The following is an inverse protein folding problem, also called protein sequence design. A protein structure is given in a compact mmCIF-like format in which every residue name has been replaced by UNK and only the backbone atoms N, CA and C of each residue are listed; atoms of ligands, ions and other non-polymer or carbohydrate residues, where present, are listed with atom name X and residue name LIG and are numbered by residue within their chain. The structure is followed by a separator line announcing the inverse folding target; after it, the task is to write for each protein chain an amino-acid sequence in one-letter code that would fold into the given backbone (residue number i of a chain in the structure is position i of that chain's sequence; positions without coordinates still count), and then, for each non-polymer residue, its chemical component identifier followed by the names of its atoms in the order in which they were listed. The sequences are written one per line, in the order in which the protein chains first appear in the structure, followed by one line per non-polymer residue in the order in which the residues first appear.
data_IF_289350925889
#
_entry.id   IF_289350925889
#
_cell.length_a   1.000
_cell.length_b   1.000
_cell.length_c   1.000
_cell.angle_alpha   90.00
_cell.angle_beta   90.00
_cell.angle_gamma   90.00
#
_symmetry.space_group_name_H-M   'P 1'
#
loop_
_entity.id
_entity.type
_entity.pdbx_description
1 polymer ?
#
# COMPACT_ATOMS: atom_id res chain seq x y z
N UNK A 1 28.96 38.67 -93.50
CA UNK A 1 29.63 37.93 -92.29
C UNK A 1 28.82 38.48 -91.14
N UNK A 2 27.99 39.57 -91.42
CA UNK A 2 27.34 39.93 -90.08
C UNK A 2 25.82 39.30 -89.92
N UNK A 3 25.26 38.73 -90.89
CA UNK A 3 23.86 38.17 -90.30
C UNK A 3 24.21 36.66 -89.32
N UNK A 4 25.55 35.84 -89.62
CA UNK A 4 25.77 34.93 -88.58
C UNK A 4 26.03 35.20 -87.60
N UNK A 5 26.69 36.49 -87.44
CA UNK A 5 27.23 36.44 -86.11
C UNK A 5 25.87 36.96 -85.08
N UNK A 6 24.73 37.59 -85.64
CA UNK A 6 23.61 37.89 -84.75
C UNK A 6 22.61 36.87 -84.29
N UNK A 7 23.12 35.76 -85.50
CA UNK A 7 21.79 34.60 -85.19
C UNK A 7 22.62 33.44 -84.57
N UNK A 8 23.97 33.85 -84.20
CA UNK A 8 24.86 33.11 -83.11
C UNK A 8 24.41 33.25 -81.77
N UNK A 9 24.61 34.62 -81.46
CA UNK A 9 24.39 35.56 -80.40
C UNK A 9 23.08 35.31 -79.76
N UNK A 10 21.96 35.36 -81.03
CA UNK A 10 20.17 34.95 -80.17
C UNK A 10 20.31 33.38 -79.81
N UNK A 11 21.19 32.98 -80.40
CA UNK A 11 21.04 30.95 -79.83
C UNK A 11 21.45 30.92 -78.98
N UNK A 12 22.84 31.58 -78.32
CA UNK A 12 23.08 31.24 -76.85
C UNK A 12 22.64 32.02 -76.15
N UNK A 13 21.72 33.27 -76.18
CA UNK A 13 21.03 34.43 -75.60
C UNK A 13 20.05 33.13 -74.93
N UNK A 14 19.48 32.36 -76.15
CA UNK A 14 18.35 31.82 -75.95
C UNK A 14 18.47 30.23 -74.92
N UNK A 15 19.91 29.31 -75.58
CA UNK A 15 20.40 29.00 -74.64
C UNK A 15 20.45 28.87 -73.27
N UNK A 16 21.30 30.31 -72.94
CA UNK A 16 21.74 30.70 -71.14
C UNK A 16 20.48 31.25 -70.63
N UNK A 17 19.31 31.50 -71.48
CA UNK A 17 17.95 31.89 -70.61
C UNK A 17 17.53 30.40 -70.28
N UNK A 18 17.30 28.99 -71.39
CA UNK A 18 16.83 27.90 -71.02
C UNK A 18 17.88 27.36 -69.70
N UNK A 19 19.14 27.41 -69.61
CA UNK A 19 20.01 26.65 -68.29
C UNK A 19 19.73 27.92 -67.11
N UNK A 20 19.46 29.23 -67.56
CA UNK A 20 18.73 29.99 -65.58
C UNK A 20 17.48 29.48 -65.25
N UNK A 21 16.04 29.05 -66.17
CA UNK A 21 15.09 28.77 -65.94
C UNK A 21 15.07 27.30 -65.08
N UNK A 22 16.33 25.91 -65.75
CA UNK A 22 16.49 25.01 -64.51
C UNK A 22 17.23 25.48 -64.03
N UNK A 23 18.11 26.27 -63.00
CA UNK A 23 18.89 26.39 -62.17
C UNK A 23 17.23 27.41 -61.18
N UNK A 24 16.47 27.91 -61.65
CA UNK A 24 15.70 28.41 -60.48
C UNK A 24 14.71 27.68 -60.08
N UNK A 25 14.25 26.68 -61.06
CA UNK A 25 13.46 25.38 -60.73
C UNK A 25 14.15 24.29 -59.69
N UNK A 26 15.35 24.39 -59.80
CA UNK A 26 16.36 23.57 -59.09
C UNK A 26 16.36 24.23 -57.45
N UNK A 27 16.58 25.30 -57.86
CA UNK A 27 16.44 25.71 -56.19
C UNK A 27 15.10 25.81 -55.42
N UNK A 28 14.34 26.24 -56.16
CA UNK A 28 12.53 26.04 -55.56
C UNK A 28 12.64 24.43 -55.71
N UNK A 29 12.76 23.35 -55.93
CA UNK A 29 13.39 22.01 -55.15
C UNK A 29 13.78 21.82 -54.34
N UNK A 30 14.92 22.54 -53.90
CA UNK A 30 15.77 21.77 -52.63
C UNK A 30 15.02 22.97 -51.60
N UNK A 31 14.53 24.16 -51.75
CA UNK A 31 14.00 24.62 -51.06
C UNK A 31 12.61 23.83 -50.36
N UNK A 32 12.10 23.27 -51.35
CA UNK A 32 10.67 22.01 -51.34
C UNK A 32 11.11 20.89 -50.19
N UNK A 33 12.30 20.78 -50.64
CA UNK A 33 12.29 19.35 -50.06
C UNK A 33 13.06 19.38 -48.63
N UNK A 34 14.05 20.46 -48.10
CA UNK A 34 14.28 21.32 -46.86
C UNK A 34 12.69 21.67 -45.74
N UNK A 35 11.87 22.46 -46.48
CA UNK A 35 10.35 22.36 -45.85
C UNK A 35 9.89 21.08 -45.38
N UNK A 36 9.86 20.22 -46.77
CA UNK A 36 9.17 18.74 -46.48
C UNK A 36 9.86 18.03 -45.51
N UNK A 37 10.97 17.88 -45.34
CA UNK A 37 12.21 17.24 -44.52
C UNK A 37 12.34 17.91 -43.24
N UNK A 38 12.02 19.14 -42.65
CA UNK A 38 11.70 19.77 -41.53
C UNK A 38 10.39 19.56 -41.14
N UNK A 39 9.29 19.37 -42.14
CA UNK A 39 7.64 19.03 -41.33
C UNK A 39 7.85 17.85 -41.25
N UNK A 40 8.47 16.73 -41.86
CA UNK A 40 8.41 15.20 -41.68
C UNK A 40 9.32 15.16 -40.23
N UNK A 41 10.16 15.50 -40.14
CA UNK A 41 11.19 15.34 -38.42
C UNK A 41 10.31 16.46 -37.13
N UNK A 42 9.93 17.33 -37.44
CA UNK A 42 8.62 17.58 -36.86
C UNK A 42 7.32 16.74 -36.66
N UNK A 43 6.88 16.15 -37.19
CA UNK A 43 5.64 15.29 -37.64
C UNK A 43 6.08 13.81 -36.68
N UNK A 44 7.53 13.58 -36.86
CA UNK A 44 8.15 12.50 -36.66
C UNK A 44 7.97 12.58 -34.94
N UNK A 45 8.89 13.51 -34.20
CA UNK A 45 8.85 13.99 -33.00
C UNK A 45 7.58 14.29 -32.52
N UNK A 46 6.83 14.54 -32.78
CA UNK A 46 5.56 14.89 -32.14
C UNK A 46 5.06 14.20 -31.88
N UNK A 47 4.85 12.88 -33.37
CA UNK A 47 4.73 11.56 -33.52
C UNK A 47 4.92 10.45 -32.36
N UNK A 48 6.11 10.49 -32.23
CA UNK A 48 7.01 10.18 -30.99
C UNK A 48 6.45 10.47 -29.69
N UNK A 49 6.30 11.67 -29.50
CA UNK A 49 5.93 12.07 -28.40
C UNK A 49 4.59 11.34 -27.87
N UNK A 50 3.39 11.57 -29.02
CA UNK A 50 2.02 11.33 -28.77
C UNK A 50 1.99 9.75 -28.60
N UNK A 51 2.75 8.91 -29.06
CA UNK A 51 3.17 7.73 -28.71
C UNK A 51 3.32 7.48 -27.51
N UNK A 52 4.29 8.28 -27.23
CA UNK A 52 4.82 7.83 -25.84
C UNK A 52 4.21 8.03 -24.67
N UNK A 53 3.47 9.65 -24.89
CA UNK A 53 2.37 9.58 -23.87
C UNK A 53 1.39 8.52 -23.78
N UNK A 54 0.49 8.25 -25.49
CA UNK A 54 -0.34 7.51 -25.22
C UNK A 54 -0.32 6.28 -24.34
N UNK A 55 1.06 5.62 -24.38
CA UNK A 55 1.47 4.63 -23.46
C UNK A 55 1.40 4.56 -22.53
N UNK A 56 2.41 5.92 -21.68
CA UNK A 56 1.98 6.21 -20.11
C UNK A 56 0.50 6.32 -19.77
N UNK A 57 -0.52 6.63 -20.19
CA UNK A 57 -1.77 6.99 -20.12
C UNK A 57 -2.09 5.34 -20.49
N UNK A 58 -2.11 4.80 -21.08
CA UNK A 58 -2.31 3.30 -21.20
C UNK A 58 -2.08 2.95 -19.93
N UNK A 59 -1.19 2.50 -19.90
CA UNK A 59 -0.93 2.01 -18.15
C UNK A 59 -1.13 2.41 -16.86
N UNK A 60 -1.21 3.61 -17.07
CA UNK A 60 -2.00 4.03 -15.81
C UNK A 60 -3.36 3.71 -15.44
N UNK A 61 -4.19 4.19 -16.73
CA UNK A 61 -5.50 3.62 -16.94
C UNK A 61 -5.69 2.23 -17.01
N UNK A 62 -4.90 1.25 -16.91
CA UNK A 62 -4.44 -0.19 -17.14
C UNK A 62 -4.68 -0.25 -15.09
N UNK A 63 -3.48 0.44 -14.91
CA UNK A 63 -3.11 0.38 -13.21
C UNK A 63 -4.40 0.96 -12.53
N UNK A 64 -4.92 1.96 -13.06
CA UNK A 64 -6.28 2.42 -11.96
C UNK A 64 -7.29 1.57 -11.87
N UNK A 65 -7.76 0.99 -13.45
CA UNK A 65 -9.10 0.04 -13.54
C UNK A 65 -8.71 -1.43 -12.93
N UNK A 66 -7.44 -2.27 -12.82
CA UNK A 66 -7.18 -2.86 -11.90
C UNK A 66 -7.51 -3.05 -10.57
N UNK A 67 -7.51 -3.81 -9.57
CA UNK A 67 -7.66 -3.69 -8.47
C UNK A 67 -5.94 -4.30 -7.78
N UNK A 68 -5.47 -2.89 -7.75
CA UNK A 68 -4.06 -2.92 -6.94
C UNK A 68 -4.06 -3.91 -5.91
N UNK A 69 -4.97 -4.36 -4.75
CA UNK A 69 -4.77 -5.39 -3.77
C UNK A 69 -5.41 -6.61 -3.62
N UNK A 70 -5.29 -7.58 -3.33
CA UNK A 70 -5.91 -8.82 -3.01
C UNK A 70 -5.80 -8.83 -1.56
N UNK A 71 -6.71 -9.91 -0.97
CA UNK A 71 -6.47 -10.86 -0.21
C UNK A 71 -5.62 -11.92 0.02
N UNK A 72 -5.03 -11.64 0.88
CA UNK A 72 -3.58 -12.63 0.36
C UNK A 72 -3.81 -14.14 1.67
N UNK A 73 -4.50 -14.12 3.20
CA UNK A 73 -4.93 -14.72 3.89
C UNK A 73 -6.21 -14.58 3.94
N UNK A 74 -7.10 -15.68 4.82
CA UNK A 74 -8.60 -16.01 5.89
C UNK A 74 -8.46 -14.10 6.73
N UNK A 75 -9.65 -13.98 7.19
CA UNK A 75 -10.01 -12.71 8.27
C UNK A 75 -9.64 -13.79 9.50
N UNK A 76 -9.13 -13.10 10.69
CA UNK A 76 -9.17 -13.77 11.93
C UNK A 76 -9.82 -12.58 12.76
N UNK A 77 -10.47 -12.55 13.82
CA UNK A 77 -11.29 -11.77 14.84
C UNK A 77 -10.86 -12.24 16.28
N UNK A 78 -10.96 -11.47 17.10
CA UNK A 78 -11.15 -11.59 18.49
C UNK A 78 -12.22 -11.61 19.04
N UNK A 79 -13.24 -12.11 19.82
CA UNK A 79 -14.39 -11.66 21.16
C UNK A 79 -13.67 -12.40 22.52
N UNK A 80 -14.23 -11.71 23.44
CA UNK A 80 -14.21 -12.56 25.30
C UNK A 80 -14.56 -13.67 24.76
N UNK A 81 -13.55 -15.17 25.24
CA UNK A 81 -14.16 -15.84 25.35
C UNK A 81 -13.73 -16.00 26.56
N UNK A 82 -14.77 -16.91 27.89
CA UNK A 82 -16.21 -17.61 27.40
C UNK A 82 -17.29 -16.51 27.45
N UNK A 83 -17.04 -15.37 27.61
CA UNK A 83 -18.22 -14.44 27.77
C UNK A 83 -18.80 -14.08 26.83
N UNK A 84 -18.32 -14.00 25.37
CA UNK A 84 -18.64 -13.12 24.41
C UNK A 84 -19.38 -11.97 24.74
N UNK A 85 -18.71 -11.52 25.27
CA UNK A 85 -19.44 -9.77 25.55
C UNK A 85 -18.99 -8.69 24.27
N UNK A 86 -17.81 -9.08 24.02
CA UNK A 86 -16.96 -8.15 23.12
C UNK A 86 -16.35 -8.70 22.18
N UNK A 87 -16.32 -7.95 20.58
CA UNK A 87 -15.02 -7.91 19.71
C UNK A 87 -14.20 -6.80 19.84
N UNK A 88 -12.91 -7.33 20.02
CA UNK A 88 -11.44 -6.90 20.11
C UNK A 88 -10.52 -5.99 18.68
N UNK A 89 -10.48 -7.36 18.34
CA UNK A 89 -9.88 -6.46 16.95
C UNK A 89 -10.22 -7.39 15.68
N UNK A 90 -10.30 -7.13 14.64
CA UNK A 90 -9.72 -7.90 13.75
C UNK A 90 -8.54 -7.53 12.26
N UNK A 91 -8.12 -9.12 12.19
CA UNK A 91 -6.84 -8.94 11.07
C UNK A 91 -7.18 -9.61 9.93
N UNK A 92 -6.33 -9.77 9.01
CA UNK A 92 -6.32 -9.93 8.00
C UNK A 92 -5.02 -9.39 6.68
N UNK A 93 -4.68 -10.58 6.04
CA UNK A 93 -3.64 -9.63 5.04
C UNK A 93 -4.29 -9.33 3.95
N UNK A 94 -3.24 -8.55 2.52
CA UNK A 94 -3.39 -8.27 1.33
C UNK A 94 -2.23 -8.21 1.39
N UNK A 95 -2.14 -8.26 -0.71
CA UNK A 95 -1.01 -8.37 -1.18
C UNK A 95 -0.96 -7.44 -2.47
N UNK A 96 0.02 -6.58 -3.16
CA UNK A 96 -0.16 -6.47 -4.14
C UNK A 96 -0.69 -7.83 -5.02
N UNK A 97 -2.01 -7.02 -6.17
CA UNK A 97 -2.22 -8.07 -7.27
C UNK A 97 -0.83 -8.47 -7.99
N UNK A 98 -1.48 -10.03 -8.70
CA UNK A 98 -0.01 -9.89 -9.78
C UNK A 98 -0.34 -8.89 -11.19
N UNK A 99 0.96 -8.23 -11.26
CA UNK A 99 1.01 -7.86 -12.37
C UNK A 99 0.75 -6.37 -11.82
N UNK A 100 0.83 -5.96 -10.45
CA UNK A 100 0.96 -4.62 -10.20
C UNK A 100 2.63 -4.74 -9.31
N UNK A 101 3.21 -3.73 -9.95
CA UNK A 101 5.06 -3.49 -9.65
C UNK A 101 5.16 -3.00 -7.81
N UNK A 102 3.53 -2.05 -7.66
CA UNK A 102 4.05 -1.87 -5.51
C UNK A 102 2.72 -0.94 -5.82
N UNK A 103 2.03 -1.19 -4.73
CA UNK A 103 1.40 -0.21 -3.90
C UNK A 103 1.51 0.35 -2.74
N UNK A 104 1.40 2.21 -2.89
CA UNK A 104 1.87 2.60 -1.95
C UNK A 104 0.36 2.17 -0.32
N UNK A 105 0.97 2.58 0.54
CA UNK A 105 -0.17 2.18 1.93
C UNK A 105 0.40 3.25 2.66
N UNK A 106 0.81 4.25 2.11
CA UNK A 106 0.93 5.77 3.71
C UNK A 106 -0.47 5.82 4.16
N UNK A 107 -0.85 6.12 5.21
CA UNK A 107 -1.85 5.95 5.99
C UNK A 107 -2.68 7.63 5.32
N UNK A 108 -1.67 8.20 4.76
CA UNK A 108 -2.48 9.79 4.28
C UNK A 108 -2.65 10.04 2.97
N UNK A 109 -2.77 8.49 1.83
CA UNK A 109 -3.53 8.47 0.77
C UNK A 109 -3.76 6.78 0.33
N UNK A 110 -3.42 6.22 1.43
CA UNK A 110 -4.76 5.02 1.19
C UNK A 110 -5.75 5.24 2.49
N UNK A 111 -6.93 4.48 2.13
CA UNK A 111 -8.00 4.48 3.63
C UNK A 111 -8.35 3.16 3.39
N UNK A 112 -8.48 2.89 4.67
CA UNK A 112 -9.90 1.64 5.07
C UNK A 112 -11.05 2.32 6.10
N UNK A 113 -12.17 1.12 5.17
CA UNK A 113 -13.02 1.69 5.91
C UNK A 113 -13.77 0.10 6.13
N UNK A 114 -14.65 -0.08 7.34
CA UNK A 114 -15.39 -0.59 7.99
C UNK A 114 -16.77 -0.66 8.21
N UNK A 115 -17.80 -1.81 8.08
CA UNK A 115 -19.07 -1.32 8.17
C UNK A 115 -19.36 -3.18 8.69
N UNK A 116 -20.73 -2.37 9.47
CA UNK A 116 -21.38 -3.85 10.43
C UNK A 116 -22.26 -3.31 10.33
N UNK A 117 -23.16 -3.76 9.22
CA UNK A 117 -24.73 -3.61 8.60
C UNK A 117 -25.68 -3.70 10.12
N UNK A 118 -25.58 -5.19 10.62
CA UNK A 118 -26.53 -5.50 11.70
C UNK A 118 -26.46 -4.66 12.85
N UNK A 119 -25.52 -4.45 13.32
CA UNK A 119 -24.55 -3.11 14.18
C UNK A 119 -25.12 -1.79 14.33
N UNK A 120 -25.39 -1.46 12.55
CA UNK A 120 -25.39 0.33 12.02
C UNK A 120 -24.13 0.54 12.57
N UNK A 121 -22.69 0.08 12.23
CA UNK A 121 -21.78 0.80 11.98
C UNK A 121 -20.88 0.91 11.07
N UNK A 122 -20.61 1.91 11.21
CA UNK A 122 -20.41 2.56 9.53
C UNK A 122 -18.89 3.29 9.89
N UNK A 123 -17.85 2.80 9.87
CA UNK A 123 -16.40 3.69 10.21
C UNK A 123 -15.94 3.86 8.62
N UNK A 124 -15.23 5.43 8.86
CA UNK A 124 -14.54 5.60 7.12
C UNK A 124 -13.39 5.80 7.77
N UNK A 125 -12.22 5.72 6.75
CA UNK A 125 -11.08 5.89 7.14
C UNK A 125 -10.41 5.97 8.31
N UNK A 126 -10.43 4.60 9.24
CA UNK A 126 -10.12 4.28 10.09
C UNK A 126 -8.39 3.74 10.45
N UNK A 127 -7.80 3.80 8.93
CA UNK A 127 -6.45 3.52 8.62
C UNK A 127 -5.54 4.50 9.27
N UNK A 128 -4.69 4.76 10.16
CA UNK A 128 -4.15 5.79 11.09
C UNK A 128 -2.32 5.78 11.14
N UNK A 129 -2.09 4.29 11.14
CA UNK A 129 -0.97 4.31 11.38
C UNK A 129 -0.15 3.33 10.11
N UNK A 130 1.17 3.56 10.64
CA UNK A 130 1.94 2.31 9.80
C UNK A 130 3.19 1.59 10.59
N UNK A 131 3.08 0.53 10.57
CA UNK A 131 5.19 0.43 10.46
C UNK A 131 5.49 -0.18 9.62
N UNK A 132 4.88 -0.07 8.35
CA UNK A 132 5.74 -0.33 7.24
C UNK A 132 7.00 0.60 6.98
N UNK A 133 6.96 1.69 7.63
CA UNK A 133 7.96 2.52 7.44
C UNK A 133 8.91 2.69 8.68
N UNK A 134 8.49 1.94 10.02
CA UNK A 134 9.65 2.02 10.88
C UNK A 134 11.05 1.48 11.36
N UNK A 135 11.95 2.00 11.13
CA UNK A 135 13.03 1.53 10.89
C UNK A 135 14.02 0.86 12.50
N UNK A 136 13.45 1.35 13.85
CA UNK A 136 14.19 1.45 14.79
C UNK A 136 13.61 1.11 15.75
N UNK A 137 12.58 -0.11 15.81
CA UNK A 137 12.13 -0.81 16.93
C UNK A 137 13.33 -1.37 18.06
N UNK A 138 13.70 -0.80 19.19
CA UNK A 138 14.19 -1.35 20.30
C UNK A 138 13.64 -2.49 20.86
N UNK A 139 14.44 -3.57 21.15
CA UNK A 139 14.09 -5.11 21.60
C UNK A 139 13.11 -4.24 22.81
N UNK A 140 12.21 -5.27 23.63
CA UNK A 140 11.28 -5.05 24.82
C UNK A 140 11.52 -6.28 25.98
N UNK A 141 12.13 -5.80 26.85
CA UNK A 141 11.96 -6.31 28.43
C UNK A 141 10.57 -6.69 28.67
N UNK A 142 10.20 -8.18 28.84
CA UNK A 142 9.31 -8.76 29.79
C UNK A 142 10.06 -9.87 30.49
N UNK A 143 9.36 -10.18 31.88
CA UNK A 143 9.74 -10.40 32.66
C UNK A 143 10.94 -11.01 32.57
N UNK A 144 12.05 -10.20 32.83
CA UNK A 144 13.77 -9.96 32.79
C UNK A 144 13.97 -10.65 31.38
N UNK A 145 13.41 -10.96 30.24
CA UNK A 145 14.15 -11.35 28.83
C UNK A 145 13.96 -10.21 28.09
N UNK A 146 14.66 -10.28 26.60
CA UNK A 146 14.85 -9.33 26.24
C UNK A 146 14.31 -10.26 24.54
N UNK A 147 12.54 -9.37 23.97
CA UNK A 147 12.01 -9.87 23.34
C UNK A 147 12.60 -8.88 21.77
N UNK A 148 13.10 -9.25 20.43
CA UNK A 148 12.69 -8.62 19.72
C UNK A 148 11.53 -8.45 18.86
N UNK A 149 10.85 -7.21 18.60
CA UNK A 149 9.17 -7.08 17.67
C UNK A 149 9.97 -8.00 16.36
N UNK A 150 10.43 -7.29 15.69
CA UNK A 150 10.78 -7.74 14.10
C UNK A 150 12.03 -8.58 14.01
N UNK A 151 11.41 -9.71 13.02
CA UNK A 151 12.60 -9.99 12.28
C UNK A 151 13.27 -9.30 10.77
N UNK A 152 14.47 -9.59 10.23
CA UNK A 152 15.53 -9.27 9.39
C UNK A 152 15.45 -10.38 8.72
N UNK A 153 15.48 -9.99 7.28
CA UNK A 153 16.37 -10.90 6.40
C UNK A 153 16.79 -9.54 5.19
N UNK A 154 18.17 -10.39 4.95
CA UNK A 154 18.55 -9.60 3.74
C UNK A 154 18.99 -10.32 2.83
N UNK A 155 18.19 -10.14 1.51
CA UNK A 155 18.32 -10.35 0.01
C UNK A 155 18.32 -9.61 -1.41
N UNK A 156 19.17 -10.05 -1.89
CA UNK A 156 19.21 -8.62 -3.12
C UNK A 156 20.50 -7.68 -2.96
N UNK A 157 21.47 -7.59 -1.38
CA UNK A 157 21.35 -6.14 -1.12
C UNK A 157 20.54 -5.27 -0.11
N UNK A 158 19.48 -5.41 -0.63
CA UNK A 158 18.25 -4.70 0.54
C UNK A 158 17.87 -5.80 2.14
N UNK A 159 18.08 -4.80 2.63
CA UNK A 159 17.31 -5.59 4.29
C UNK A 159 15.90 -4.97 4.61
N UNK A 160 15.22 -6.51 4.81
CA UNK A 160 13.69 -6.70 5.06
C UNK A 160 13.27 -6.79 6.26
N UNK A 161 12.32 -6.00 7.06
CA UNK A 161 12.09 -6.30 8.36
C UNK A 161 10.49 -6.77 8.19
N UNK A 162 10.28 -7.68 8.87
CA UNK A 162 8.88 -8.28 9.23
C UNK A 162 8.16 -8.78 10.12
N UNK A 163 7.30 -8.84 10.87
CA UNK A 163 6.50 -9.14 11.95
C UNK A 163 6.02 -10.81 11.70
N UNK A 164 6.63 -11.52 12.46
CA UNK A 164 6.51 -12.95 12.84
C UNK A 164 4.53 -13.48 13.10
N UNK A 165 4.14 -12.11 14.01
CA UNK A 165 2.81 -12.45 14.36
C UNK A 165 2.34 -10.88 14.30
N UNK A 166 1.15 -10.83 14.44
CA UNK A 166 0.44 -9.38 14.60
C UNK A 166 0.71 -9.00 16.02
N UNK A 167 0.40 -9.79 17.10
CA UNK A 167 0.97 -9.60 18.53
C UNK A 167 2.52 -8.85 18.65
N UNK A 168 3.54 -9.27 17.86
CA UNK A 168 4.63 -8.65 18.26
C UNK A 168 4.63 -7.46 17.14
N UNK A 169 3.93 -7.13 16.13
CA UNK A 169 3.33 -5.73 15.56
C UNK A 169 2.52 -4.97 16.90
N UNK A 170 1.81 -5.64 17.00
CA UNK A 170 1.28 -4.67 18.15
C UNK A 170 1.97 -3.73 19.61
N UNK A 171 3.19 -4.81 19.66
CA UNK A 171 3.82 -4.36 21.11
C UNK A 171 4.78 -3.24 20.28
N UNK A 172 5.70 -3.51 18.57
CA UNK A 172 5.90 -2.34 17.79
C UNK A 172 5.11 -1.37 17.52
N UNK A 173 3.57 -1.45 17.63
CA UNK A 173 3.11 0.06 17.73
C UNK A 173 3.01 0.94 18.58
N UNK A 174 2.93 -0.01 20.42
CA UNK A 174 2.36 0.91 21.23
C UNK A 174 4.02 1.51 21.60
N UNK A 175 5.15 0.87 21.31
CA UNK A 175 6.18 1.61 21.51
C UNK A 175 6.81 2.64 20.34
N UNK A 176 6.48 2.61 18.95
CA UNK A 176 6.50 3.56 18.00
C UNK A 176 5.65 4.68 18.55
N UNK A 177 4.38 4.96 19.21
CA UNK A 177 3.51 5.51 19.45
C UNK A 177 4.19 6.36 20.86
N UNK A 178 4.63 5.13 21.51
CA UNK A 178 4.83 6.27 23.00
C UNK A 178 6.30 7.12 22.86
N UNK A 179 7.09 7.19 21.43
CA UNK A 179 7.80 8.02 21.54
C UNK A 179 6.95 9.63 20.71
N UNK A 180 5.74 9.35 20.77
CA UNK A 180 4.69 10.60 20.29
C UNK A 180 4.14 11.08 21.36
N UNK A 181 4.81 12.21 22.04
CA UNK A 181 4.04 12.60 23.38
C UNK A 181 2.83 13.46 22.98
N UNK A 182 1.90 12.55 23.52
CA UNK A 182 0.34 13.13 23.31
C UNK A 182 -0.54 12.09 23.13
N UNK A 183 -1.20 11.08 23.95
CA UNK A 183 -2.06 10.46 24.25
C UNK A 183 -1.57 8.98 22.64
N UNK A 184 -1.37 8.47 22.92
CA UNK A 184 -1.41 6.91 22.30
C UNK A 184 -2.80 6.75 22.34
N UNK A 185 -3.59 5.98 21.24
CA UNK A 185 -4.90 5.21 21.37
C UNK A 185 -4.60 4.04 22.06
N UNK A 186 -3.23 3.63 21.88
CA UNK A 186 -2.92 1.78 22.46
C UNK A 186 -2.45 2.26 23.57
N UNK A 187 -2.18 1.63 24.60
CA UNK A 187 -1.37 0.99 25.63
C UNK A 187 -1.48 -0.05 25.71
N UNK A 188 0.13 -1.06 25.95
CA UNK A 188 0.29 -1.96 26.61
C UNK A 188 1.45 -1.76 27.50
N UNK A 189 0.60 -3.15 28.59
CA UNK A 189 1.75 -3.40 29.58
C UNK A 189 1.84 -5.05 30.06
N UNK A 190 2.53 -5.68 30.35
CA UNK A 190 3.02 -6.86 30.43
C UNK A 190 2.99 -6.72 32.15
N UNK A 191 2.57 -7.99 32.54
CA UNK A 191 2.42 -8.52 34.01
C UNK A 191 2.74 -9.90 34.06
N UNK A 192 4.00 -10.50 34.80
CA UNK A 192 4.24 -11.66 35.17
C UNK A 192 2.90 -12.13 35.74
N UNK A 193 2.20 -13.04 35.37
CA UNK A 193 1.15 -13.80 36.08
C UNK A 193 1.65 -14.78 37.30
N UNK A 194 1.04 -14.71 38.60
CA UNK A 194 1.25 -16.08 39.19
C UNK A 194 -0.15 -15.90 39.97
N UNK A 195 -0.28 -17.49 40.54
CA UNK A 195 -1.78 -16.95 41.70
C UNK A 195 -1.73 -15.99 42.73
N UNK A 196 -0.56 -15.22 42.84
CA UNK A 196 -0.97 -13.87 43.92
C UNK A 196 -1.37 -12.44 43.53
N UNK A 197 -1.07 -12.31 41.95
CA UNK A 197 -1.71 -11.48 41.35
C UNK A 197 -2.81 -11.81 40.32
N UNK A 198 -3.90 -11.86 40.86
CA UNK A 198 -5.49 -11.92 40.15
C UNK A 198 -5.58 -10.12 39.08
N UNK A 199 -6.44 -10.24 37.86
CA UNK A 199 -6.83 -9.31 36.89
C UNK A 199 -7.08 -8.04 38.00
N UNK A 200 -6.69 -6.87 37.95
CA UNK A 200 -6.11 -5.78 38.62
C UNK A 200 -8.22 -5.63 37.95
N UNK A 201 -9.00 -5.03 39.47
CA UNK A 201 -9.93 -4.70 39.25
C UNK A 201 -10.96 -3.55 38.93
N UNK A 202 -9.46 -2.74 38.16
CA UNK A 202 -9.85 -1.32 37.06
C UNK A 202 -9.64 -1.92 35.47
N UNK A 203 -9.20 -3.37 35.52
CA UNK A 203 -9.49 -3.61 33.98
C UNK A 203 -10.43 -4.22 33.77
N UNK A 204 -11.66 -4.56 34.55
CA UNK A 204 -12.47 -5.57 34.47
C UNK A 204 -13.60 -4.86 33.52
N UNK A 205 -13.37 -3.02 33.43
CA UNK A 205 -15.00 -2.43 32.80
C UNK A 205 -14.17 -2.27 31.53
N UNK A 206 -12.75 -1.82 31.34
CA UNK A 206 -12.38 -1.05 30.55
C UNK A 206 -12.44 -2.04 28.96
N UNK A 207 -11.82 -1.35 28.28
CA UNK A 207 -11.74 -2.12 26.55
C UNK A 207 -10.34 -1.91 26.68
N UNK A 208 -10.14 -3.56 27.09
CA UNK A 208 -9.08 -4.01 26.90
C UNK A 208 -9.05 -5.70 26.39
N UNK A 209 -8.36 -6.06 25.55
CA UNK A 209 -8.28 -7.51 25.50
C UNK A 209 -6.43 -8.15 25.90
N UNK A 210 -6.45 -9.20 26.29
CA UNK A 210 -5.37 -10.04 26.45
C UNK A 210 -4.39 -10.80 25.39
N UNK A 211 -3.71 -10.88 24.88
CA UNK A 211 -2.87 -12.03 24.45
C UNK A 211 -1.53 -13.04 25.17
N UNK A 212 -1.28 -14.23 24.98
CA UNK A 212 0.13 -14.70 25.27
C UNK A 212 1.07 -14.80 24.61
N UNK A 213 2.51 -14.09 24.28
CA UNK A 213 3.71 -14.66 24.11
C UNK A 213 4.29 -15.67 24.70
N UNK A 214 5.28 -16.59 23.83
CA UNK A 214 6.34 -16.99 24.70
C UNK A 214 7.62 -16.70 24.22
N UNK A 215 8.03 -16.32 25.51
CA UNK A 215 9.52 -15.83 25.30
C UNK A 215 10.48 -16.18 26.59
N UNK A 216 11.74 -16.84 25.43
CA UNK A 216 12.39 -17.86 26.21
C UNK A 216 11.61 -18.81 27.10
N UNK A 217 10.58 -19.64 26.63
CA UNK A 217 9.88 -20.93 26.79
C UNK A 217 8.59 -20.44 27.80
N UNK A 218 8.91 -19.25 28.60
CA UNK A 218 7.80 -18.50 29.49
C UNK A 218 6.96 -18.08 28.74
N UNK A 219 5.37 -18.51 29.42
CA UNK A 219 4.14 -18.02 28.86
C UNK A 219 4.32 -16.32 29.82
N UNK A 220 4.12 -15.14 28.42
CA UNK A 220 4.04 -13.97 29.26
C UNK A 220 3.04 -13.23 28.62
N UNK A 221 1.46 -13.01 29.54
CA UNK A 221 0.60 -12.24 29.14
C UNK A 221 0.77 -10.89 29.20
N UNK A 222 -0.12 -10.10 28.22
CA UNK A 222 0.26 -9.10 27.44
C UNK A 222 -1.31 -8.17 27.69
N UNK A 223 -1.92 -6.97 28.59
CA UNK A 223 -2.84 -6.79 28.51
C UNK A 223 -2.83 -5.01 27.25
N UNK A 224 -3.64 -5.28 26.03
CA UNK A 224 -4.11 -4.43 25.59
C UNK A 224 -4.91 -3.26 25.75
N UNK A 225 -4.81 -1.93 26.25
CA UNK A 225 -6.09 -1.09 26.53
C UNK A 225 -6.03 -0.17 24.78
N UNK A 226 -7.34 -0.07 24.50
CA UNK A 226 -7.45 0.79 23.39
C UNK A 226 -8.60 1.77 23.50
N UNK A 227 -7.89 3.26 23.29
CA UNK A 227 -8.63 4.40 23.90
C UNK A 227 -9.57 5.17 22.35
N UNK A 228 -9.19 4.23 21.50
CA UNK A 228 -9.60 4.71 20.01
C UNK A 228 -9.47 3.80 18.72
N UNK A 229 -11.26 3.63 17.86
CA UNK A 229 -10.76 2.64 16.68
C UNK A 229 -9.82 3.34 15.98
N UNK A 230 -9.37 2.40 15.47
CA UNK A 230 -8.15 2.62 14.51
C UNK A 230 -8.00 1.24 14.09
N UNK A 231 -7.04 1.37 12.37
CA UNK A 231 -6.72 0.31 12.00
C UNK A 231 -5.29 0.91 11.38
N UNK A 232 -3.73 -0.37 11.42
CA UNK A 232 -2.78 -0.09 11.09
C UNK A 232 -2.17 -1.33 10.21
N UNK A 233 -1.37 -0.93 9.78
CA UNK A 233 -0.43 -2.00 8.95
C UNK A 233 1.07 -1.97 9.16
N UNK A 234 1.23 -3.63 8.70
CA UNK A 234 2.45 -3.54 9.21
C UNK A 234 2.86 -4.86 8.27
N UNK A 235 4.52 -5.04 8.12
CA UNK A 235 5.04 -6.00 7.39
C UNK A 235 4.67 -7.53 7.35
N UNK A 236 4.67 -8.29 6.88
CA UNK A 236 4.29 -9.79 7.33
C UNK A 236 5.23 -10.88 6.35
N UNK A 237 5.40 -10.77 4.61
CA UNK A 237 6.31 -11.17 4.26
C UNK A 237 6.70 -10.55 2.73
N UNK A 238 7.76 -11.05 2.53
CA UNK A 238 8.05 -9.95 0.74
C UNK A 238 8.05 -8.67 0.64
N UNK A 239 8.39 -8.13 1.93
CA UNK A 239 9.04 -7.11 2.79
C UNK A 239 9.17 -5.46 1.99
N UNK A 240 8.87 -4.84 2.41
CA UNK A 240 9.01 -3.12 2.48
C UNK A 240 10.15 -2.66 2.32
N UNK A 241 10.81 -1.87 1.93
CA UNK A 241 12.43 -1.26 2.05
C UNK A 241 12.05 -0.31 3.22
N UNK A 242 13.47 -0.51 4.18
CA UNK A 242 13.38 0.38 5.12
C UNK A 242 13.40 1.49 5.32
N UNK A 243 12.06 2.17 5.43
CA UNK A 243 11.57 3.49 6.02
C UNK A 243 10.30 4.10 4.39
N UNK A 244 9.82 2.71 4.13
CA UNK A 244 8.85 3.28 2.52
C UNK A 244 8.07 2.33 3.12
N UNK A 245 6.44 3.30 2.72
CA UNK A 245 5.26 2.91 3.03
C UNK A 245 4.53 1.98 1.49
N UNK A 246 5.53 1.84 0.51
CA UNK A 246 5.26 0.61 -0.63
C UNK A 246 5.74 -0.62 -0.42
N UNK A 247 4.12 -1.18 -0.95
CA UNK A 247 4.32 -2.69 -1.00
C UNK A 247 4.92 -3.30 -2.18
N UNK A 248 5.90 -3.65 -2.46
CA UNK A 248 6.57 -3.82 -3.45
C UNK A 248 5.31 -5.48 -3.88
N UNK A 249 5.51 -5.43 -5.24
CA UNK A 249 5.05 -6.99 -5.71
C UNK A 249 6.00 -8.47 -5.08
N UNK A 250 4.82 -9.29 -4.81
CA UNK A 250 5.12 -10.35 -4.07
C UNK A 250 5.13 -10.16 -2.35
N UNK A 251 4.69 -8.85 -2.11
CA UNK A 251 5.06 -8.51 -0.22
C UNK A 251 3.32 -9.16 0.07
N UNK A 252 3.08 -9.08 1.36
CA UNK A 252 2.15 -9.42 2.20
C UNK A 252 2.36 -8.07 3.36
N UNK A 253 0.95 -7.35 3.23
CA UNK A 253 0.52 -6.48 4.58
C UNK A 253 -0.38 -7.21 5.44
N UNK A 254 -0.42 -7.08 6.29
CA UNK A 254 -0.94 -6.98 7.39
C UNK A 254 -1.51 -6.14 8.05
N UNK A 255 -2.78 -5.69 7.90
CA UNK A 255 -3.97 -4.99 8.40
C UNK A 255 -4.67 -5.84 9.62
N UNK A 256 -4.39 -4.58 11.01
CA UNK A 256 -5.40 -5.32 12.22
C UNK A 256 -5.99 -4.20 12.19
N UNK A 257 -7.29 -4.39 12.69
CA UNK A 257 -8.74 -2.94 13.16
C UNK A 257 -8.97 -3.43 14.41
N UNK A 258 -8.57 -2.34 15.15
CA UNK A 258 -8.54 -2.06 16.78
C UNK A 258 -10.00 -1.39 16.81
N UNK A 259 -11.10 -1.71 17.93
CA UNK A 259 -12.15 -1.10 18.57
C UNK A 259 -11.77 -0.86 19.72
N UNK A 260 -12.22 0.43 19.68
CA UNK A 260 -12.43 1.36 20.99
C UNK A 260 -13.43 1.26 22.03
N UNK A 261 -13.80 2.04 23.01
CA UNK A 261 -13.94 1.56 24.22
C UNK A 261 -15.92 1.99 23.70
N UNK A 262 -16.40 2.38 22.62
CA UNK A 262 -17.51 2.53 22.19
C UNK A 262 -17.86 1.23 21.08
N UNK A 263 -16.60 1.19 20.80
CA UNK A 263 -17.49 0.09 19.66
C UNK A 263 -16.76 -1.16 19.85
N UNK A 264 -15.73 -1.43 20.82
CA UNK A 264 -15.68 -3.16 21.68
C UNK A 264 -16.31 -3.51 22.41
N UNK A 265 -17.46 -2.96 22.66
CA UNK A 265 -18.43 -3.42 23.56
C UNK A 265 -19.77 -4.31 21.93
N UNK A 266 -19.22 -4.28 20.92
CA UNK A 266 -20.15 -4.97 20.09
C UNK A 266 -19.41 -6.60 19.89
N UNK A 267 -20.20 -7.29 19.81
CA UNK A 267 -20.21 -8.91 19.05
C UNK A 267 -19.95 -8.92 17.68
N UNK A 268 -19.78 -8.83 16.77
CA UNK A 268 -19.69 -9.05 15.40
C UNK A 268 -19.42 -10.32 14.77
N UNK A 269 -20.74 -10.63 15.65
CA UNK A 269 -21.25 -12.19 15.35
C UNK A 269 -22.22 -12.60 14.40
N UNK A 270 -22.53 -13.55 13.73
CA UNK A 270 -23.66 -14.27 12.60
C UNK A 270 -23.72 -12.88 11.83
N UNK A 271 -23.14 -11.99 11.36
CA UNK A 271 -23.39 -11.03 10.53
C UNK A 271 -22.11 -10.67 9.41
N UNK A 272 -22.42 -10.22 8.20
CA UNK A 272 -21.33 -10.28 7.33
C UNK A 272 -20.99 -8.57 7.69
N UNK A 273 -19.31 -8.59 7.87
CA UNK A 273 -18.49 -7.58 7.59
C UNK A 273 -18.28 -7.03 6.45
N UNK A 274 -18.34 -5.57 6.10
CA UNK A 274 -17.33 -5.20 5.04
C UNK A 274 -16.23 -4.45 5.54
N UNK A 275 -15.01 -4.71 4.71
CA UNK A 275 -13.92 -4.30 4.88
C UNK A 275 -13.52 -3.45 3.83
N UNK A 276 -13.31 -2.20 3.33
CA UNK A 276 -12.59 -1.86 2.31
C UNK A 276 -11.85 -1.05 2.32
N UNK A 277 -10.53 -1.27 1.21
CA UNK A 277 -9.13 -0.79 1.43
C UNK A 277 -9.00 0.10 0.29
N UNK A 278 -9.54 1.55 0.33
CA UNK A 278 -8.78 2.06 -1.32
C UNK A 278 -7.69 2.66 -0.91
N UNK A 279 -6.49 2.41 -1.58
CA UNK A 279 -5.41 2.76 -2.13
C UNK A 279 -5.31 3.28 -3.00
N UNK A 280 -4.07 3.95 -3.20
CA UNK A 280 -3.69 5.33 -4.09
C UNK A 280 -4.03 5.11 -5.38
N UNK A 281 -3.77 3.93 -5.68
CA UNK A 281 -3.94 3.84 -7.51
C UNK A 281 -5.07 2.60 -7.57
N UNK A 282 -5.59 2.23 -8.55
CA UNK A 282 -6.78 1.15 -8.20
C UNK A 282 -8.01 1.14 -8.06
N UNK A 283 -8.68 0.55 -8.46
CA UNK A 283 -10.24 -0.04 -7.48
C UNK A 283 -9.72 -0.57 -6.41
N UNK A 284 -10.78 -0.13 -5.23
CA UNK A 284 -10.98 -0.14 -3.75
C UNK A 284 -10.90 -2.16 -3.59
N UNK A 285 -10.20 -2.26 -2.64
CA UNK A 285 -10.38 -3.73 -2.50
C UNK A 285 -11.62 -4.10 -1.18
N UNK A 286 -12.75 -4.56 -1.77
CA UNK A 286 -13.60 -4.55 -0.70
C UNK A 286 -13.68 -6.31 -0.55
N UNK A 287 -13.89 -6.75 0.91
CA UNK A 287 -13.79 -7.22 1.71
C UNK A 287 -15.03 -7.63 1.96
N UNK A 288 -15.84 -9.07 2.11
CA UNK A 288 -17.24 -9.17 2.85
C UNK A 288 -17.07 -10.52 3.35
N UNK A 289 -17.10 -10.57 4.92
CA UNK A 289 -16.22 -11.75 5.61
C UNK A 289 -17.96 -12.26 6.29
N UNK A 290 -18.73 -13.24 6.24
CA UNK A 290 -19.22 -13.31 7.27
C UNK A 290 -18.70 -13.92 8.85
N UNK A 291 -19.01 -13.34 9.90
CA UNK A 291 -18.64 -14.01 11.01
C UNK A 291 -19.74 -14.80 11.51
N UNK A 292 -18.67 -16.03 11.93
CA UNK A 292 -19.34 -16.96 12.19
C UNK A 292 -18.67 -17.30 13.78
N UNK A 293 -19.56 -17.51 14.99
CA UNK A 293 -18.90 -18.09 15.72
C UNK A 293 -19.10 -19.48 16.10
N UNK A 294 -18.24 -20.47 15.98
CA UNK A 294 -18.23 -21.66 15.86
C UNK A 294 -18.62 -22.15 17.52
N UNK A 295 -20.03 -23.10 17.20
CA UNK A 295 -20.77 -23.50 18.71
C UNK A 295 -19.96 -24.78 19.39
N UNK A 296 -18.64 -24.40 20.08
CA UNK A 296 -17.58 -25.29 20.83
C UNK A 296 -16.46 -24.60 21.17
N UNK A 297 -16.13 -25.15 22.26
CA UNK A 297 -14.92 -24.46 23.10
C UNK A 297 -13.51 -24.90 21.82
N UNK A 298 -13.14 -23.91 20.46
CA UNK A 298 -12.03 -23.70 19.99
C UNK A 298 -10.75 -23.70 20.25
N UNK A 299 -10.04 -24.63 20.40
CA UNK A 299 -8.88 -25.00 21.09
C UNK A 299 -8.19 -24.79 20.24
N UNK A 300 -8.10 -24.51 18.67
CA UNK A 300 -7.14 -23.95 17.84
C UNK A 300 -7.63 -23.10 16.43
N UNK A 301 -7.38 -21.84 16.44
CA UNK A 301 -7.38 -21.30 15.07
C UNK A 301 -5.60 -21.99 14.13
N UNK A 302 -6.26 -22.74 13.46
CA UNK A 302 -5.06 -23.20 12.67
C UNK A 302 -3.91 -21.87 11.63
#
# INVERSE_FOLDING_TARGET
MGKIRGLVQKYNKLVRRRGLAGLDTAIILIAFIITASVLAFVAINMGLFVTQKAKTTINKGEETASTALTVSSSVLYAVNYPSNTKSYWIYFTVSPTSGVSSVELDPATTGLSFIATEEGITLSNIYKYTLLTDTHLTPVSASGYSLTLESNLTSGGNTYYYFSSPYLALLALNQSLSKVSGHSPIYINYTSFSSTNPEPSWLKNDNNFTFTLTIAGQKVLYYVFINQTFAFSYPVAGDPLVGSAIAPAGSTVGFMILFGPNLGQHVFEYQTINIQITPNIGSPLTLSEYIYQPEGTVTAIG
#
